data_IF_329522171882
#
_entry.id   IF_329522171882
#
_cell.length_a   1.000
_cell.length_b   1.000
_cell.length_c   1.000
_cell.angle_alpha   90.00
_cell.angle_beta   90.00
_cell.angle_gamma   90.00
#
_symmetry.space_group_name_H-M   'P 1'
#
loop_
_entity.id
_entity.type
_entity.pdbx_description
1 polymer ?
#
# COMPACT_ATOMS: atom_id res chain seq x y z
N UNK A 1 -2.17 32.87 -11.01
CA UNK A 1 -0.83 32.01 -11.56
C UNK A 1 -1.70 30.29 -10.75
N UNK A 2 -2.63 29.78 -11.61
CA UNK A 2 -3.09 28.58 -10.58
C UNK A 2 -1.82 27.51 -11.51
N UNK A 3 -0.77 27.04 -10.88
CA UNK A 3 -0.49 26.16 -11.02
C UNK A 3 -1.27 24.76 -11.11
N UNK A 4 -1.36 24.08 -12.06
CA UNK A 4 -2.56 23.05 -12.57
C UNK A 4 -1.80 21.77 -11.69
N UNK A 5 -3.06 21.69 -10.53
CA UNK A 5 -3.02 19.68 -10.08
C UNK A 5 -2.77 19.20 -11.02
N UNK A 6 -1.77 18.29 -11.28
CA UNK A 6 -1.60 17.36 -11.86
C UNK A 6 -2.51 16.10 -11.29
N UNK A 7 -3.34 15.88 -12.33
CA UNK A 7 -4.04 15.00 -11.32
C UNK A 7 -3.58 13.51 -12.34
N UNK A 8 -3.57 13.14 -11.21
CA UNK A 8 -2.40 11.65 -11.20
C UNK A 8 -2.99 10.75 -12.06
N UNK A 9 -2.62 10.50 -13.29
CA UNK A 9 -3.30 9.41 -14.35
C UNK A 9 -2.44 7.89 -13.89
N UNK A 10 -3.30 7.02 -13.65
CA UNK A 10 -2.14 5.71 -13.25
C UNK A 10 -2.05 5.21 -14.19
N UNK A 11 -0.78 4.06 -14.09
CA UNK A 11 -0.36 3.49 -15.61
C UNK A 11 -0.52 2.07 -14.89
N UNK A 12 -1.26 1.11 -14.12
CA UNK A 12 -1.54 0.32 -13.66
C UNK A 12 -2.90 0.10 -13.09
N UNK A 13 -3.09 -1.17 -12.98
CA UNK A 13 -4.61 -1.37 -12.23
C UNK A 13 -4.68 -1.30 -10.82
N UNK A 14 -3.38 -1.66 -9.90
CA UNK A 14 -2.92 -0.90 -8.90
C UNK A 14 -3.33 0.37 -8.57
N UNK A 15 -2.63 1.19 -9.25
CA UNK A 15 -2.99 3.29 -9.34
C UNK A 15 -4.38 3.24 -9.69
N UNK A 16 -5.20 2.73 -9.93
CA UNK A 16 -6.40 2.79 -11.06
C UNK A 16 -7.41 2.88 -9.25
N UNK A 17 -7.22 1.30 -8.93
CA UNK A 17 -7.56 0.63 -7.64
C UNK A 17 -7.67 2.14 -6.51
N UNK A 18 -6.44 2.50 -6.62
CA UNK A 18 -5.87 3.57 -5.28
C UNK A 18 -6.84 4.84 -5.45
N UNK A 19 -6.36 5.08 -6.57
CA UNK A 19 -7.28 6.20 -7.10
C UNK A 19 -8.84 6.49 -6.74
N UNK A 20 -9.27 5.49 -7.09
CA UNK A 20 -10.82 5.27 -6.85
C UNK A 20 -10.90 5.49 -5.59
N UNK A 21 -10.43 4.22 -4.62
CA UNK A 21 -10.54 4.76 -3.20
C UNK A 21 -10.25 6.01 -2.42
N UNK A 22 -9.12 6.70 -2.95
CA UNK A 22 -8.74 8.07 -2.64
C UNK A 22 -9.27 9.20 -2.76
N UNK A 23 -10.63 8.77 -3.77
CA UNK A 23 -11.56 9.52 -4.18
C UNK A 23 -13.27 9.12 -3.97
N UNK A 24 -13.01 7.76 -2.90
CA UNK A 24 -14.27 7.34 -2.49
C UNK A 24 -15.63 6.88 -3.05
N UNK A 25 -14.39 6.39 -4.57
CA UNK A 25 -15.15 5.65 -5.79
C UNK A 25 -15.19 4.11 -5.31
N UNK A 26 -15.91 4.10 -4.68
CA UNK A 26 -15.64 2.42 -4.52
C UNK A 26 -16.38 1.40 -5.42
N UNK A 27 -17.56 1.95 -6.20
CA UNK A 27 -17.77 1.14 -7.49
C UNK A 27 -16.34 1.20 -8.40
N UNK A 28 -15.80 2.80 -8.79
CA UNK A 28 -14.43 2.83 -9.87
C UNK A 28 -13.58 1.56 -9.30
N UNK A 29 -13.32 1.83 -7.84
CA UNK A 29 -12.44 0.73 -7.31
C UNK A 29 -12.51 -0.65 -7.34
N UNK A 30 -13.85 -1.26 -7.32
CA UNK A 30 -14.12 -2.63 -7.32
C UNK A 30 -14.15 -2.89 -9.12
N UNK A 31 -14.36 -2.17 -9.70
CA UNK A 31 -14.32 -2.28 -11.17
C UNK A 31 -13.16 -2.21 -11.81
N UNK A 32 -12.19 -1.53 -11.45
CA UNK A 32 -10.83 -1.40 -11.77
C UNK A 32 -10.11 -2.71 -11.01
N UNK A 33 -10.82 -3.61 -9.62
CA UNK A 33 -10.24 -4.52 -9.42
C UNK A 33 -10.93 -6.06 -10.14
N UNK A 34 -11.90 -6.10 -9.93
CA UNK A 34 -12.13 -7.24 -11.35
C UNK A 34 -11.39 -7.32 -12.70
N UNK A 35 -10.75 -6.47 -13.08
CA UNK A 35 -10.10 -6.33 -14.26
C UNK A 35 -8.53 -7.48 -13.99
N UNK A 36 -8.54 -8.23 -15.09
CA UNK A 36 -7.81 -9.21 -15.15
C UNK A 36 -6.53 -8.89 -14.66
N UNK A 37 -5.36 -9.23 -13.55
CA UNK A 37 -3.84 -8.45 -12.98
C UNK A 37 -2.70 -8.77 -14.36
N UNK A 38 -2.03 -7.75 -14.32
CA UNK A 38 -1.31 -7.13 -15.10
C UNK A 38 0.05 -7.91 -14.60
N UNK A 39 1.13 -8.32 -15.03
CA UNK A 39 2.04 -8.70 -14.93
C UNK A 39 2.99 -7.94 -13.70
N UNK A 40 2.82 -6.84 -13.26
CA UNK A 40 3.88 -5.45 -12.90
C UNK A 40 2.67 -5.70 -11.44
N UNK A 41 1.54 -5.62 -11.51
CA UNK A 41 0.68 -5.79 -10.20
C UNK A 41 1.43 -5.80 -8.57
N UNK A 42 1.29 -7.00 -9.32
CA UNK A 42 1.79 -7.23 -7.63
C UNK A 42 3.46 -6.77 -7.04
N UNK A 43 3.83 -6.17 -7.89
CA UNK A 43 5.37 -5.43 -8.13
C UNK A 43 4.74 -4.06 -7.62
N UNK A 44 4.20 -3.56 -8.12
CA UNK A 44 3.47 -1.88 -8.17
C UNK A 44 3.27 -2.24 -6.72
N UNK A 45 2.44 -2.88 -6.45
CA UNK A 45 1.74 -2.99 -4.57
C UNK A 45 2.38 -3.32 -3.61
N UNK A 46 3.88 -4.21 -4.08
CA UNK A 46 4.38 -3.92 -3.05
C UNK A 46 5.73 -3.30 -3.32
N UNK A 47 5.63 -2.49 -3.88
CA UNK A 47 6.82 -1.07 -4.36
C UNK A 47 6.06 0.17 -3.37
N UNK A 48 4.88 -0.07 -3.38
CA UNK A 48 4.15 1.41 -2.32
C UNK A 48 3.88 1.14 -1.31
N UNK A 49 3.81 -0.24 -0.64
CA UNK A 49 3.56 -0.44 0.56
C UNK A 49 4.80 -0.48 1.07
N UNK A 50 6.18 -1.10 0.67
CA UNK A 50 7.59 -0.44 1.01
C UNK A 50 7.56 0.54 1.38
N UNK A 51 7.79 1.48 0.37
CA UNK A 51 8.07 2.95 0.15
C UNK A 51 7.12 3.66 1.66
N UNK A 52 5.49 3.17 1.90
CA UNK A 52 4.58 3.40 2.60
C UNK A 52 4.95 3.49 4.21
N UNK A 53 5.49 2.33 4.23
CA UNK A 53 5.93 1.84 5.63
C UNK A 53 7.59 2.57 5.82
N UNK A 54 8.70 3.14 5.01
CA UNK A 54 9.75 3.40 5.12
C UNK A 54 9.29 4.87 5.16
N UNK A 55 8.25 5.71 4.91
CA UNK A 55 7.90 6.91 5.24
C UNK A 55 7.73 6.94 6.88
N UNK A 56 7.03 6.44 7.26
CA UNK A 56 6.92 6.00 8.91
C UNK A 56 7.53 5.44 9.61
N UNK A 57 8.42 4.84 9.00
CA UNK A 57 9.60 3.81 10.15
C UNK A 57 10.94 3.61 9.23
N UNK A 58 11.88 3.83 10.34
CA UNK A 58 13.22 3.92 9.49
C UNK A 58 13.99 2.52 10.42
N UNK A 59 15.34 2.39 10.02
CA UNK A 59 16.20 1.31 10.59
C UNK A 59 16.38 1.56 12.02
N UNK A 60 15.97 2.77 12.68
CA UNK A 60 16.33 2.79 14.01
C UNK A 60 14.72 2.67 14.98
N UNK A 61 13.43 1.87 14.19
CA UNK A 61 12.43 2.18 14.91
C UNK A 61 12.32 1.23 15.80
N UNK A 62 12.04 1.25 16.69
CA UNK A 62 12.22 0.41 18.01
C UNK A 62 10.69 -0.62 17.91
N UNK A 63 10.90 -1.81 18.00
CA UNK A 63 9.70 -3.14 17.88
C UNK A 63 8.13 -2.42 18.34
N UNK A 64 8.59 -2.05 19.61
CA UNK A 64 7.39 -1.46 20.08
C UNK A 64 6.42 -0.45 19.44
N UNK A 65 7.02 0.42 18.64
CA UNK A 65 6.59 1.81 17.88
C UNK A 65 5.38 0.69 16.49
N UNK A 66 6.60 -0.58 15.85
CA UNK A 66 5.65 -1.00 15.31
C UNK A 66 4.27 -1.48 15.70
N UNK A 67 4.68 -2.59 16.66
CA UNK A 67 3.55 -3.37 17.64
C UNK A 67 2.61 -1.90 17.87
N UNK A 68 2.84 -0.69 18.26
CA UNK A 68 2.04 -0.11 18.66
C UNK A 68 0.66 0.83 17.01
N UNK A 69 1.75 0.11 16.03
CA UNK A 69 1.03 0.85 15.16
C UNK A 69 -0.12 -0.02 14.27
N UNK A 70 0.82 -1.59 14.23
CA UNK A 70 -0.07 -2.66 14.25
C UNK A 70 -1.92 -2.86 15.16
N UNK A 71 -1.19 -2.52 16.24
CA UNK A 71 -2.66 -2.26 17.07
C UNK A 71 -3.60 -1.40 16.43
N UNK A 72 -3.10 0.09 16.75
CA UNK A 72 -4.16 0.57 15.78
C UNK A 72 -4.81 0.44 14.59
N UNK A 73 -3.75 -0.20 13.47
CA UNK A 73 -4.85 -0.46 12.44
C UNK A 73 -5.49 -1.78 12.61
N UNK A 74 -5.49 -2.50 13.19
CA UNK A 74 -5.88 -3.45 14.13
C UNK A 74 -7.56 -3.38 14.27
N UNK A 75 -7.60 -2.38 15.17
CA UNK A 75 -8.79 -1.53 15.76
C UNK A 75 -9.88 -1.02 14.42
N UNK A 76 -9.20 -0.30 13.48
CA UNK A 76 -9.70 0.46 12.74
C UNK A 76 -10.03 0.09 11.35
N UNK A 77 -9.29 -1.29 11.03
CA UNK A 77 -9.45 -1.90 9.65
C UNK A 77 -9.67 -2.95 10.44
N UNK A 78 -9.78 -3.56 11.01
CA UNK A 78 -9.88 -5.60 11.24
C UNK A 78 -9.18 -6.13 10.60
N UNK A 79 -7.76 -5.94 10.28
CA UNK A 79 -6.51 -6.88 10.09
C UNK A 79 -5.97 -7.97 10.99
N UNK A 80 -5.85 -9.15 10.51
CA UNK A 80 -5.04 -9.91 11.59
C UNK A 80 -3.86 -9.30 11.65
N UNK A 81 -3.26 -9.10 13.25
CA UNK A 81 -2.02 -8.46 13.90
C UNK A 81 -0.79 -9.04 13.36
N UNK A 82 -0.84 -10.78 13.28
CA UNK A 82 0.58 -11.27 13.19
C UNK A 82 0.83 -11.02 11.51
N UNK A 83 -0.70 -11.19 10.47
CA UNK A 83 -0.02 -10.58 9.12
C UNK A 83 0.82 -9.65 8.92
N UNK A 84 -0.19 -8.55 9.77
CA UNK A 84 0.17 -6.70 9.80
C UNK A 84 1.45 -6.49 10.03
N UNK A 85 2.05 -7.26 11.01
CA UNK A 85 3.57 -7.37 11.37
C UNK A 85 4.23 -7.86 10.37
N UNK A 86 3.90 -9.09 10.47
CA UNK A 86 4.89 -9.42 9.27
C UNK A 86 5.46 -9.30 8.09
N UNK A 87 3.81 -8.49 7.10
CA UNK A 87 4.01 -7.24 6.51
C UNK A 87 4.99 -6.34 6.59
N UNK A 88 4.84 -5.51 7.95
CA UNK A 88 5.39 -4.00 7.89
C UNK A 88 7.07 -4.41 8.12
N UNK A 89 7.29 -5.66 8.93
CA UNK A 89 8.90 -6.28 8.87
C UNK A 89 9.39 -6.79 7.74
N UNK A 90 9.21 -7.60 6.95
CA UNK A 90 9.43 -7.66 5.36
C UNK A 90 9.62 -6.41 4.52
N UNK A 91 8.44 -5.50 4.65
CA UNK A 91 8.79 -4.28 4.10
C UNK A 91 9.95 -3.36 3.98
N UNK A 92 10.75 -3.67 6.05
CA UNK A 92 11.77 -3.24 6.33
C UNK A 92 13.46 -4.25 6.12
N UNK A 93 12.56 -5.19 5.80
CA UNK A 93 13.99 -5.85 4.58
C UNK A 93 14.25 -7.36 5.31
N UNK A 94 13.03 -7.50 6.37
CA UNK A 94 13.03 -8.91 7.40
C UNK A 94 12.50 -10.04 6.09
N UNK A 95 13.26 -10.89 5.58
CA UNK A 95 12.96 -12.14 5.22
C UNK A 95 11.96 -13.00 5.52
N UNK A 96 11.06 -13.96 4.27
CA UNK A 96 10.63 -15.51 4.85
C UNK A 96 9.56 -15.12 6.12
N UNK A 97 9.30 -14.32 6.55
CA UNK A 97 8.14 -13.68 7.30
C UNK A 97 6.51 -14.40 7.37
N UNK A 98 6.38 -14.14 5.93
CA UNK A 98 5.00 -14.55 5.30
C UNK A 98 5.02 -16.04 5.25
N UNK A 99 5.39 -16.56 4.65
CA UNK A 99 5.63 -17.82 4.53
C UNK A 99 4.51 -18.73 5.54
N UNK A 100 4.08 -18.25 6.70
CA UNK A 100 3.86 -19.51 7.29
C UNK A 100 1.91 -18.92 7.50
N UNK A 101 1.62 -17.70 6.79
CA UNK A 101 0.29 -17.23 5.83
C UNK A 101 -0.40 -17.65 4.35
N UNK A 102 -1.36 -17.86 4.61
CA UNK A 102 -2.07 -18.08 3.61
C UNK A 102 -1.99 -16.58 2.48
N UNK A 103 -1.95 -17.14 1.64
CA UNK A 103 -1.88 -15.94 0.50
C UNK A 103 -3.41 -14.95 -0.15
N UNK A 104 -4.46 -15.30 0.75
CA UNK A 104 -5.34 -14.38 0.58
C UNK A 104 -5.04 -13.66 2.11
N UNK A 105 -5.02 -14.12 2.99
CA UNK A 105 -4.63 -13.11 4.17
C UNK A 105 -3.24 -12.22 3.90
N UNK A 106 -2.63 -12.81 3.41
CA UNK A 106 -1.49 -11.94 3.30
C UNK A 106 -1.98 -10.58 2.26
N UNK A 107 -2.46 -11.41 0.93
CA UNK A 107 -3.53 -10.00 -0.12
C UNK A 107 -4.03 -9.28 0.56
N UNK A 108 -5.35 -9.61 1.51
CA UNK A 108 -6.12 -8.70 2.11
C UNK A 108 -5.65 -7.83 2.83
N UNK A 109 -4.87 -8.30 4.27
CA UNK A 109 -3.73 -7.11 4.76
C UNK A 109 -3.03 -6.20 4.37
N UNK A 110 -2.45 -6.87 3.36
CA UNK A 110 -1.41 -5.71 2.43
C UNK A 110 -2.61 -4.65 1.58
N UNK A 111 -3.58 -5.11 1.03
CA UNK A 111 -4.48 -3.81 0.92
C UNK A 111 -4.94 -3.35 2.00
N UNK A 112 -5.31 -3.93 2.90
CA UNK A 112 -6.01 -3.11 4.07
C UNK A 112 -4.59 -2.02 4.55
N UNK A 113 -3.70 -2.40 4.49
CA UNK A 113 -2.41 -1.71 5.00
C UNK A 113 -1.73 -0.45 3.89
N UNK A 114 -2.19 -1.17 2.96
CA UNK A 114 -2.13 0.15 1.95
C UNK A 114 -3.23 1.25 2.29
N UNK A 115 -4.81 1.06 2.41
CA UNK A 115 -5.43 1.70 2.70
C UNK A 115 -5.88 2.70 3.57
N UNK A 116 -5.13 2.29 4.94
CA UNK A 116 -5.03 2.77 6.12
C UNK A 116 -3.91 3.84 6.50
N UNK A 117 -2.46 3.18 5.45
CA UNK A 117 -1.38 4.08 5.60
C UNK A 117 -2.00 5.50 4.44
N UNK A 118 -2.46 5.48 3.42
CA UNK A 118 -2.58 6.46 2.79
C UNK A 118 -3.89 7.47 3.26
N UNK A 119 -4.86 6.98 3.81
CA UNK A 119 -5.96 7.52 4.31
C UNK A 119 -5.82 8.45 5.73
N UNK A 120 -4.44 8.05 6.54
CA UNK A 120 -4.53 8.20 8.16
C UNK A 120 -3.65 8.90 8.49
N UNK A 121 -2.10 8.63 7.33
CA UNK A 121 -0.79 8.88 7.92
C UNK A 121 -0.12 9.09 7.18
N UNK A 122 -0.14 9.30 5.61
CA UNK A 122 0.70 9.92 4.54
C UNK A 122 -0.17 11.14 3.73
N UNK A 123 -1.69 11.00 3.97
CA UNK A 123 -2.77 11.91 3.55
C UNK A 123 -2.66 11.78 1.80
N UNK A 124 -3.21 12.31 1.07
CA UNK A 124 -3.83 12.21 -0.46
C UNK A 124 -2.63 12.34 -1.10
N UNK A 125 -2.27 13.53 -0.90
CA UNK A 125 -0.80 13.98 -2.36
C UNK A 125 0.33 13.21 -2.33
N UNK A 126 0.94 13.18 -0.93
CA UNK A 126 1.87 12.01 -0.84
C UNK A 126 1.88 10.46 -1.04
N UNK A 127 0.25 10.11 -0.75
CA UNK A 127 -0.06 9.18 -1.50
C UNK A 127 -0.48 8.68 -2.50
N UNK A 128 -0.56 9.43 -3.65
CA UNK A 128 -1.14 9.78 -5.07
C UNK A 128 0.97 9.92 -5.50
N UNK A 129 1.60 10.43 -4.63
CA UNK A 129 3.11 10.62 -5.08
C UNK A 129 4.06 9.25 -5.08
N UNK A 130 3.36 8.69 -3.38
CA UNK A 130 3.95 7.44 -3.64
C UNK A 130 3.56 5.84 -4.92
N UNK A 131 2.23 6.73 -5.37
CA UNK A 131 2.09 4.76 -6.03
C UNK A 131 2.60 5.37 -7.14
N UNK A 132 2.65 6.89 -7.77
CA UNK A 132 3.81 6.81 -9.02
C UNK A 132 5.34 6.55 -8.76
N UNK A 133 5.74 6.80 -7.65
CA UNK A 133 6.96 6.16 -7.46
C UNK A 133 7.27 5.06 -7.53
N UNK A 134 6.00 4.29 -6.96
CA UNK A 134 5.80 2.72 -7.17
C UNK A 134 5.79 2.10 -8.05
N UNK A 135 4.78 2.72 -9.47
CA UNK A 135 5.03 2.32 -10.81
C UNK A 135 6.03 2.45 -11.55
N UNK A 136 6.71 3.45 -11.32
CA UNK A 136 8.43 3.99 -11.52
C UNK A 136 9.35 2.76 -11.24
N UNK A 137 9.13 2.23 -10.19
CA UNK A 137 10.03 1.06 -9.85
C UNK A 137 9.87 -0.10 -10.20
N UNK A 138 8.04 -0.25 -10.81
CA UNK A 138 7.80 -1.45 -10.77
C UNK A 138 7.69 -2.01 -12.55
N UNK A 139 7.12 -0.53 -13.12
CA UNK A 139 7.14 -0.62 -14.42
C UNK A 139 8.27 -0.29 -15.24
N UNK A 140 8.56 -1.20 -16.47
CA UNK A 140 9.66 -0.44 -17.40
C UNK A 140 9.75 0.81 -17.69
N UNK A 141 10.75 1.52 -17.80
CA UNK A 141 10.70 2.42 -18.34
C UNK A 141 10.56 2.58 -19.76
N UNK A 142 9.21 3.40 -20.12
CA UNK A 142 9.03 3.22 -21.86
C UNK A 142 9.71 4.21 -22.55
#
# INVERSE_FOLDING_TARGET
>A
MGEGEHEFEPRSRVGTVFVALLSGDEKAAGAAAEQPPEEHDGEVLAAAIRLAVRSLFDEDTPPEAVAEFVAAMRRDVEVNPAVAEALVRTQLGEEGLLADFGPQDVSDATWSMLGYLCEHRIGREDSLELVELAEREALPAV
#
